data_IF_755774840732
#
_entry.id   IF_755774840732
#
_cell.length_a   1.000
_cell.length_b   1.000
_cell.length_c   1.000
_cell.angle_alpha   90.00
_cell.angle_beta   90.00
_cell.angle_gamma   90.00
#
_symmetry.space_group_name_H-M   'P 1'
#
loop_
_entity.id
_entity.type
_entity.pdbx_description
1 polymer ?
#
# COMPACT_ATOMS: atom_id res chain seq x y z
N UNK A 1 7.11 27.92 50.17
CA UNK A 1 5.62 26.89 49.31
C UNK A 1 6.80 25.93 49.15
N UNK A 2 6.22 24.81 49.62
CA UNK A 2 7.08 23.07 49.32
C UNK A 2 6.66 23.09 48.05
N UNK A 3 8.17 22.18 47.28
CA UNK A 3 7.78 20.92 46.53
C UNK A 3 6.98 19.81 46.96
N UNK A 4 6.51 19.44 45.71
CA UNK A 4 5.61 17.99 46.22
C UNK A 4 6.00 16.90 45.40
N UNK A 5 6.48 16.40 46.59
CA UNK A 5 6.98 14.46 46.27
C UNK A 5 6.07 13.52 45.56
N UNK A 6 6.43 13.18 44.45
CA UNK A 6 5.30 12.47 43.82
C UNK A 6 6.21 10.99 43.78
N UNK A 7 6.16 10.22 45.04
CA UNK A 7 6.32 9.15 45.52
C UNK A 7 5.83 8.18 44.50
N UNK A 8 6.72 7.22 43.44
CA UNK A 8 6.23 5.96 42.42
C UNK A 8 6.42 5.21 43.35
N UNK A 9 4.94 4.07 43.27
CA UNK A 9 4.58 2.67 44.04
C UNK A 9 5.20 1.42 43.67
N UNK A 10 6.06 1.10 44.22
CA UNK A 10 6.68 -0.79 43.50
C UNK A 10 5.34 -1.57 42.74
N UNK A 11 5.27 -1.91 41.80
CA UNK A 11 4.27 -2.82 40.97
C UNK A 11 5.00 -4.07 40.54
N UNK A 12 4.95 -5.07 41.82
CA UNK A 12 5.48 -6.16 41.87
C UNK A 12 5.12 -6.96 41.57
N UNK A 13 5.44 -7.32 39.69
CA UNK A 13 5.29 -8.66 39.53
C UNK A 13 5.75 -9.83 39.97
N UNK A 14 4.51 -11.12 39.99
CA UNK A 14 4.97 -12.08 40.52
C UNK A 14 4.97 -13.15 38.91
N UNK A 15 6.33 -13.62 39.44
CA UNK A 15 6.49 -15.12 37.99
C UNK A 15 5.99 -16.45 38.30
N UNK A 16 4.81 -16.64 37.39
CA UNK A 16 4.50 -17.86 37.70
C UNK A 16 5.66 -19.00 37.55
N UNK A 17 5.76 -20.25 38.54
CA UNK A 17 6.83 -20.93 38.10
C UNK A 17 6.53 -21.67 37.07
N UNK A 18 7.63 -22.51 36.46
CA UNK A 18 7.69 -23.15 35.61
C UNK A 18 7.37 -24.58 35.70
N UNK A 19 7.01 -25.74 34.62
CA UNK A 19 6.60 -27.08 34.78
C UNK A 19 6.96 -27.34 33.26
N UNK A 20 7.94 -28.06 33.20
CA UNK A 20 7.70 -29.44 32.00
C UNK A 20 6.75 -29.82 30.81
N UNK A 21 7.66 -29.68 29.82
CA UNK A 21 6.59 -30.71 28.95
C UNK A 21 6.30 -31.80 28.38
N UNK A 22 5.29 -31.82 27.77
CA UNK A 22 4.47 -32.85 27.32
C UNK A 22 4.04 -32.87 25.41
N UNK A 23 4.75 -33.63 24.85
CA UNK A 23 4.55 -33.76 23.41
C UNK A 23 3.55 -34.54 23.06
N UNK A 24 2.96 -33.62 22.00
CA UNK A 24 1.82 -34.71 21.28
C UNK A 24 1.46 -33.40 19.82
N UNK A 25 1.58 -34.98 18.72
CA UNK A 25 1.15 -34.37 17.99
C UNK A 25 -0.41 -33.92 17.27
N UNK A 26 -0.35 -33.20 16.55
CA UNK A 26 -2.02 -32.87 15.74
C UNK A 26 -1.92 -34.01 14.94
N UNK A 27 -3.06 -34.63 15.21
CA UNK A 27 -3.60 -35.37 14.24
C UNK A 27 -5.20 -35.50 13.73
N UNK A 28 -5.12 -35.09 12.42
CA UNK A 28 -7.18 -34.84 12.36
C UNK A 28 -7.73 -35.90 11.66
N UNK A 29 -8.71 -36.30 12.93
CA UNK A 29 -9.41 -37.50 12.61
C UNK A 29 -10.48 -36.98 11.80
N UNK A 30 -10.76 -37.48 10.74
CA UNK A 30 -12.23 -36.73 9.65
C UNK A 30 -13.37 -37.63 10.28
N UNK A 31 -14.66 -37.78 10.38
CA UNK A 31 -15.54 -38.92 10.80
C UNK A 31 -16.27 -39.34 9.75
N UNK A 32 -16.28 -40.49 9.34
CA UNK A 32 -16.92 -41.10 8.32
C UNK A 32 -18.88 -41.05 9.14
N UNK A 33 -19.77 -40.91 7.83
CA UNK A 33 -20.63 -40.65 8.20
C UNK A 33 -21.87 -41.73 8.09
N UNK A 34 -21.73 -42.80 8.39
CA UNK A 34 -22.25 -44.21 8.31
C UNK A 34 -24.09 -43.77 8.17
N UNK A 35 -24.34 -44.04 7.13
CA UNK A 35 -26.28 -43.73 6.63
C UNK A 35 -26.63 -45.42 6.84
N UNK A 36 -27.01 -45.64 8.58
CA UNK A 36 -27.98 -46.86 8.79
C UNK A 36 -29.61 -47.03 7.87
N UNK A 37 -29.63 -47.85 7.15
CA UNK A 37 -31.04 -47.75 6.15
C UNK A 37 -32.27 -48.41 7.63
N UNK A 38 -32.78 -48.40 8.35
CA UNK A 38 -34.20 -48.97 9.03
C UNK A 38 -34.98 -49.77 7.69
N UNK A 39 -35.10 -51.12 7.92
CA UNK A 39 -36.59 -51.51 7.34
C UNK A 39 -37.21 -52.16 8.31
N UNK A 40 -38.69 -52.19 8.41
CA UNK A 40 -39.83 -52.80 9.01
C UNK A 40 -40.83 -52.89 7.57
N UNK A 41 -42.09 -53.62 8.12
CA UNK A 41 -42.04 -54.96 7.32
C UNK A 41 -43.67 -54.60 6.83
N UNK A 42 -44.22 -55.51 5.51
CA UNK A 42 -45.10 -56.37 5.78
C UNK A 42 -46.41 -56.02 5.07
N UNK A 43 -46.87 -56.68 4.27
CA UNK A 43 -48.51 -56.33 3.56
C UNK A 43 -48.82 -57.18 2.12
N UNK A 44 -49.76 -57.36 2.52
CA UNK A 44 -50.55 -58.71 1.58
C UNK A 44 -51.84 -58.75 1.17
N UNK A 45 -52.74 -59.08 0.22
CA UNK A 45 -52.23 -60.17 -0.60
C UNK A 45 -52.89 -58.99 -1.94
N UNK A 46 -53.28 -59.15 -3.32
CA UNK A 46 -54.41 -60.35 -3.83
C UNK A 46 -53.79 -60.88 -5.05
N UNK A 47 -53.70 -61.63 -5.68
CA UNK A 47 -53.56 -62.36 -7.03
C UNK A 47 -54.65 -61.67 -8.29
N UNK A 48 -53.91 -61.40 -9.53
CA UNK A 48 -54.54 -61.73 -10.79
C UNK A 48 -53.55 -61.87 -11.89
N UNK A 49 -53.70 -62.64 -12.68
CA UNK A 49 -52.83 -62.84 -14.04
C UNK A 49 -53.02 -62.00 -15.13
N UNK A 50 -51.83 -61.53 -16.07
CA UNK A 50 -51.97 -61.92 -17.10
C UNK A 50 -50.59 -61.60 -17.80
N UNK A 51 -49.89 -62.58 -18.57
CA UNK A 51 -48.55 -62.36 -19.94
C UNK A 51 -49.43 -62.29 -20.86
N UNK A 52 -49.42 -61.82 -22.42
CA UNK A 52 -48.16 -62.43 -22.40
C UNK A 52 -46.75 -61.55 -23.68
N UNK A 53 -45.99 -62.16 -23.97
CA UNK A 53 -44.82 -61.96 -25.32
C UNK A 53 -43.69 -61.08 -24.81
N UNK A 54 -42.42 -61.60 -24.81
CA UNK A 54 -41.54 -61.45 -25.12
C UNK A 54 -41.16 -60.66 -27.03
N UNK A 55 -40.61 -59.46 -26.92
CA UNK A 55 -39.96 -59.24 -28.13
C UNK A 55 -38.63 -58.70 -28.17
N UNK A 56 -37.99 -59.33 -29.01
CA UNK A 56 -36.07 -59.24 -28.79
C UNK A 56 -35.91 -58.47 -29.19
N UNK A 57 -35.16 -57.12 -28.74
CA UNK A 57 -34.57 -56.06 -29.11
C UNK A 57 -33.07 -56.20 -28.94
N UNK A 58 -32.58 -56.75 -30.28
CA UNK A 58 -31.13 -57.03 -30.71
C UNK A 58 -30.38 -55.93 -29.62
N UNK A 59 -29.28 -56.55 -28.43
CA UNK A 59 -28.77 -55.93 -27.78
C UNK A 59 -27.07 -55.38 -28.21
N UNK A 60 -27.33 -54.77 -29.56
CA UNK A 60 -25.94 -53.78 -30.33
C UNK A 60 -25.19 -52.62 -29.51
N UNK A 61 -24.27 -53.64 -27.93
CA UNK A 61 -23.75 -52.58 -27.57
C UNK A 61 -22.55 -52.29 -28.22
N UNK A 62 -22.78 -51.26 -29.30
CA UNK A 62 -21.62 -50.66 -30.27
C UNK A 62 -20.89 -49.36 -28.79
N UNK A 63 -20.36 -50.13 -28.15
CA UNK A 63 -19.27 -49.58 -26.95
C UNK A 63 -18.40 -49.32 -27.57
N UNK A 64 -17.99 -48.41 -28.08
CA UNK A 64 -16.83 -47.69 -28.59
C UNK A 64 -15.45 -47.44 -27.60
N UNK A 65 -14.57 -48.37 -28.30
CA UNK A 65 -13.81 -47.69 -26.75
C UNK A 65 -12.68 -46.82 -27.46
N UNK A 66 -13.30 -45.63 -27.48
CA UNK A 66 -12.20 -44.92 -27.20
C UNK A 66 -11.56 -44.49 -26.09
N UNK A 67 -10.31 -45.16 -26.23
CA UNK A 67 -9.69 -45.02 -24.68
C UNK A 67 -9.30 -43.88 -24.40
N UNK A 68 -9.89 -43.99 -22.73
CA UNK A 68 -9.61 -42.40 -21.76
C UNK A 68 -8.40 -41.66 -22.54
N UNK A 69 -7.17 -42.03 -22.42
CA UNK A 69 -5.74 -41.59 -22.37
C UNK A 69 -6.04 -40.76 -23.94
N UNK A 70 -6.99 -41.49 -24.89
CA UNK A 70 -7.27 -40.57 -26.42
C UNK A 70 -8.51 -39.23 -26.37
N UNK A 71 -9.38 -39.85 -25.18
CA UNK A 71 -10.20 -38.29 -25.16
C UNK A 71 -9.60 -37.05 -23.80
N UNK A 72 -8.86 -38.17 -23.10
CA UNK A 72 -7.49 -36.96 -21.95
C UNK A 72 -6.45 -36.23 -22.86
N UNK A 73 -5.97 -36.64 -24.35
CA UNK A 73 -5.34 -36.30 -25.36
C UNK A 73 -5.52 -34.78 -25.90
N UNK A 74 -6.86 -35.47 -26.04
CA UNK A 74 -8.23 -34.03 -27.05
C UNK A 74 -8.29 -33.37 -26.30
N UNK A 75 -8.84 -33.49 -25.32
CA UNK A 75 -9.33 -31.83 -24.10
C UNK A 75 -7.88 -31.35 -24.12
N UNK A 76 -7.18 -32.09 -23.36
CA UNK A 76 -5.53 -31.08 -23.41
C UNK A 76 -5.44 -30.59 -24.39
N UNK A 77 -5.30 -30.87 -25.78
CA UNK A 77 -4.98 -30.09 -26.97
C UNK A 77 -6.05 -28.76 -26.95
N UNK A 78 -7.40 -29.37 -26.80
CA UNK A 78 -8.23 -28.11 -27.01
C UNK A 78 -8.01 -27.17 -25.93
N UNK A 79 -7.54 -27.51 -24.30
CA UNK A 79 -7.78 -26.71 -23.68
C UNK A 79 -6.46 -25.95 -23.62
N UNK A 80 -5.31 -25.89 -24.39
CA UNK A 80 -3.92 -25.58 -24.66
C UNK A 80 -4.37 -24.72 -25.97
N UNK A 81 -5.16 -25.19 -26.86
CA UNK A 81 -5.55 -24.12 -27.79
C UNK A 81 -6.19 -23.25 -27.51
N UNK A 82 -7.37 -22.65 -26.67
CA UNK A 82 -7.88 -22.05 -25.74
C UNK A 82 -7.02 -21.11 -24.84
N UNK A 83 -5.98 -21.78 -23.97
CA UNK A 83 -5.30 -20.99 -23.94
C UNK A 83 -4.48 -19.82 -24.33
N UNK A 84 -3.74 -21.10 -25.86
CA UNK A 84 -3.15 -19.90 -26.84
C UNK A 84 -3.58 -18.78 -27.03
N UNK A 85 -4.89 -19.29 -27.90
CA UNK A 85 -6.38 -17.58 -28.08
C UNK A 85 -6.38 -16.44 -27.14
N UNK A 86 -5.94 -17.23 -25.76
CA UNK A 86 -6.86 -16.45 -25.14
C UNK A 86 -5.32 -15.61 -24.80
N UNK A 87 -3.79 -15.86 -24.91
CA UNK A 87 -2.88 -15.33 -24.81
C UNK A 87 -2.90 -14.18 -25.69
N UNK A 88 -3.00 -14.82 -26.76
CA UNK A 88 -3.10 -13.97 -28.05
C UNK A 88 -4.15 -12.99 -27.94
N UNK A 89 -5.39 -12.75 -27.77
CA UNK A 89 -6.08 -11.96 -27.12
C UNK A 89 -5.29 -10.92 -26.14
N UNK A 90 -5.15 -11.33 -25.49
CA UNK A 90 -4.52 -10.31 -24.59
C UNK A 90 -3.55 -9.50 -24.73
N UNK A 91 -2.26 -10.20 -25.29
CA UNK A 91 -1.31 -9.59 -26.32
C UNK A 91 -1.84 -8.71 -27.08
N UNK A 92 -2.47 -9.29 -28.03
CA UNK A 92 -3.74 -7.98 -29.17
C UNK A 92 -4.11 -6.50 -28.00
N UNK A 93 -4.85 -6.83 -27.13
CA UNK A 93 -5.18 -5.63 -26.32
C UNK A 93 -4.04 -5.11 -25.54
N UNK A 94 -3.11 -5.25 -24.88
CA UNK A 94 -1.75 -4.51 -24.81
C UNK A 94 -0.78 -3.77 -25.60
N UNK A 95 -1.31 -4.69 -26.82
CA UNK A 95 0.06 -4.09 -28.02
C UNK A 95 -1.07 -2.64 -28.13
N UNK A 96 -2.26 -2.99 -28.34
CA UNK A 96 -3.34 -1.32 -29.08
C UNK A 96 -3.31 -0.52 -28.26
N UNK A 97 -3.57 -0.98 -26.19
CA UNK A 97 -3.03 0.01 -25.93
C UNK A 97 -2.03 1.19 -25.48
N UNK A 98 -1.00 0.00 -25.78
CA UNK A 98 0.68 0.94 -26.07
C UNK A 98 0.36 1.57 -26.87
N UNK A 99 0.11 1.51 -28.22
CA UNK A 99 -0.20 2.10 -29.34
C UNK A 99 -1.27 3.81 -29.22
N UNK A 100 -2.37 3.61 -28.52
CA UNK A 100 -3.07 4.76 -28.02
C UNK A 100 -2.23 5.66 -27.08
N UNK A 101 -1.84 5.09 -25.96
CA UNK A 101 -1.26 5.55 -24.86
C UNK A 101 -0.06 6.63 -26.06
N UNK A 102 1.21 5.87 -26.73
CA UNK A 102 1.69 6.54 -27.56
C UNK A 102 1.91 8.19 -28.28
N UNK A 103 -0.03 7.38 -29.06
CA UNK A 103 -0.60 8.96 -29.53
C UNK A 103 -1.14 9.34 -29.14
N UNK A 104 -1.48 9.44 -28.35
CA UNK A 104 -1.76 10.63 -27.13
C UNK A 104 -0.65 11.31 -26.62
N UNK A 105 0.55 10.47 -26.26
CA UNK A 105 1.45 11.77 -25.56
C UNK A 105 1.96 12.31 -26.89
N UNK A 106 2.39 11.63 -28.19
CA UNK A 106 2.51 12.52 -29.22
C UNK A 106 2.09 13.51 -29.80
N UNK A 107 0.41 13.60 -29.13
CA UNK A 107 -0.19 15.05 -28.92
C UNK A 107 0.02 15.58 -28.29
N UNK A 108 -0.13 15.39 -27.38
CA UNK A 108 -0.21 16.24 -26.10
C UNK A 108 0.98 17.15 -26.19
N UNK A 109 2.65 16.32 -26.95
CA UNK A 109 3.69 17.14 -26.58
C UNK A 109 3.66 18.60 -27.94
N UNK A 110 3.05 18.14 -28.68
CA UNK A 110 2.50 18.95 -29.95
C UNK A 110 2.19 19.87 -29.44
N UNK A 111 0.96 19.64 -28.78
CA UNK A 111 0.38 21.10 -28.39
C UNK A 111 0.66 21.70 -27.30
N UNK A 112 1.76 21.46 -26.89
CA UNK A 112 3.02 22.00 -25.40
C UNK A 112 3.50 22.91 -26.22
N UNK A 113 4.26 22.24 -27.61
CA UNK A 113 5.15 22.98 -28.41
C UNK A 113 4.38 24.04 -29.39
N UNK A 114 2.75 24.21 -29.64
CA UNK A 114 2.33 25.00 -30.07
C UNK A 114 1.63 26.43 -29.85
N UNK A 115 1.51 25.88 -27.83
CA UNK A 115 1.16 27.30 -26.90
C UNK A 115 2.43 28.32 -27.06
N UNK A 116 2.47 28.58 -27.37
CA UNK A 116 3.05 30.10 -27.36
C UNK A 116 2.75 30.56 -26.01
N UNK A 117 3.45 31.22 -25.54
CA UNK A 117 3.28 32.03 -24.21
C UNK A 117 2.70 33.29 -24.31
N UNK A 118 1.75 33.59 -23.94
CA UNK A 118 0.79 34.94 -23.92
C UNK A 118 1.33 35.67 -23.22
N UNK A 119 2.03 37.02 -23.54
CA UNK A 119 2.71 37.70 -23.29
C UNK A 119 1.68 39.14 -22.23
N UNK A 120 0.79 38.40 -21.48
CA UNK A 120 0.19 39.46 -20.03
C UNK A 120 0.85 40.53 -19.83
N UNK A 121 0.71 41.72 -19.79
CA UNK A 121 1.62 42.41 -19.14
C UNK A 121 1.04 43.17 -17.84
N UNK A 122 1.89 42.59 -16.72
CA UNK A 122 1.96 42.98 -15.15
C UNK A 122 2.03 44.41 -14.99
N UNK A 123 0.60 45.04 -14.38
CA UNK A 123 0.96 46.28 -13.24
C UNK A 123 1.37 45.86 -11.63
N UNK A 124 1.71 46.79 -11.15
CA UNK A 124 2.61 46.09 -9.93
C UNK A 124 3.58 45.30 -10.03
N UNK A 125 4.72 44.97 -8.57
CA UNK A 125 5.87 44.61 -8.99
C UNK A 125 5.26 43.47 -8.25
N UNK A 126 5.99 42.04 -8.27
CA UNK A 126 5.57 40.69 -8.35
C UNK A 126 6.45 40.84 -7.21
N UNK A 127 5.97 39.68 -6.16
CA UNK A 127 6.66 39.23 -4.73
C UNK A 127 8.06 38.75 -5.19
N UNK A 128 9.01 38.35 -4.66
CA UNK A 128 10.37 37.25 -4.66
C UNK A 128 10.15 36.44 -5.36
N UNK A 129 10.33 36.29 -6.78
CA UNK A 129 10.15 34.73 -6.40
C UNK A 129 11.12 33.71 -6.75
N UNK A 130 10.63 32.25 -5.69
CA UNK A 130 11.34 31.43 -5.61
C UNK A 130 12.57 30.93 -7.08
N UNK A 131 13.97 31.58 -7.01
CA UNK A 131 14.80 30.50 -7.96
C UNK A 131 15.27 29.49 -8.04
N UNK A 132 14.56 29.11 -9.25
CA UNK A 132 14.63 27.50 -9.72
C UNK A 132 16.28 26.81 -9.99
N UNK A 133 16.75 28.05 -9.98
CA UNK A 133 18.29 27.78 -10.07
C UNK A 133 19.11 27.36 -8.63
N UNK A 134 18.30 27.72 -7.49
CA UNK A 134 19.25 27.88 -6.28
C UNK A 134 19.53 26.45 -5.66
N UNK A 135 20.61 25.79 -5.94
CA UNK A 135 21.41 24.67 -5.10
C UNK A 135 20.45 24.35 -3.98
N UNK A 136 20.09 22.99 -4.03
CA UNK A 136 19.68 22.33 -2.32
C UNK A 136 21.16 22.62 -1.73
N UNK A 137 21.10 23.40 -0.13
CA UNK A 137 22.05 24.03 0.15
C UNK A 137 22.15 22.92 1.61
N UNK A 138 23.15 21.40 1.01
CA UNK A 138 23.14 20.11 1.47
C UNK A 138 23.97 20.23 2.95
N UNK A 139 23.93 20.73 4.14
CA UNK A 139 24.05 20.85 5.73
C UNK A 139 24.32 19.49 5.40
N UNK A 140 25.65 19.06 6.29
CA UNK A 140 26.04 17.43 6.84
C UNK A 140 26.01 16.80 5.47
N UNK A 141 26.16 17.22 4.19
CA UNK A 141 26.32 15.64 3.01
C UNK A 141 24.67 15.23 2.36
N UNK A 142 23.82 15.24 3.29
CA UNK A 142 22.67 14.27 3.10
C UNK A 142 21.12 15.27 2.80
N UNK A 143 21.65 15.63 4.20
CA UNK A 143 20.31 16.47 4.40
C UNK A 143 19.68 17.69 3.23
N UNK A 144 18.19 17.74 2.95
CA UNK A 144 18.14 19.35 2.12
C UNK A 144 17.87 19.96 3.26
N UNK A 145 17.93 21.32 2.98
CA UNK A 145 17.21 22.42 3.97
C UNK A 145 16.42 23.36 3.69
N UNK A 146 15.06 23.55 3.99
CA UNK A 146 13.84 23.85 3.45
C UNK A 146 13.82 25.02 4.89
N UNK A 147 13.18 26.19 4.65
CA UNK A 147 13.00 26.96 5.33
C UNK A 147 13.65 27.29 6.74
N UNK A 148 14.40 26.64 7.10
CA UNK A 148 15.27 26.51 8.49
C UNK A 148 15.15 25.23 9.18
N UNK A 149 14.79 24.09 7.96
CA UNK A 149 14.51 22.69 9.50
C UNK A 149 15.55 21.99 7.82
N UNK A 150 16.10 21.05 8.77
CA UNK A 150 16.37 19.89 7.87
C UNK A 150 15.39 18.59 7.33
N UNK A 151 15.70 18.04 6.66
CA UNK A 151 15.22 17.05 6.02
C UNK A 151 15.77 15.76 5.18
N UNK A 152 15.51 14.33 5.48
CA UNK A 152 16.28 13.61 5.29
C UNK A 152 15.58 12.51 4.74
N UNK A 153 15.76 12.18 3.11
CA UNK A 153 14.70 11.21 2.42
C UNK A 153 15.91 9.99 2.60
N UNK A 154 15.19 9.10 3.37
CA UNK A 154 15.69 7.37 3.31
C UNK A 154 14.84 6.97 2.41
N UNK A 155 15.99 5.90 1.07
CA UNK A 155 15.20 5.29 0.18
C UNK A 155 15.33 3.73 0.33
N UNK A 156 15.92 3.17 1.78
CA UNK A 156 15.33 1.81 2.29
C UNK A 156 14.46 1.91 2.60
N UNK A 157 13.60 0.71 2.37
CA UNK A 157 12.11 0.58 3.04
C UNK A 157 12.01 0.18 4.31
N UNK A 158 11.06 0.14 5.56
CA UNK A 158 10.81 -0.10 6.68
C UNK A 158 9.75 0.20 6.93
N UNK A 159 9.29 -0.47 8.45
CA UNK A 159 7.86 -0.50 8.85
C UNK A 159 7.73 1.37 9.45
N UNK A 160 6.41 1.98 9.87
CA UNK A 160 6.73 3.16 10.12
C UNK A 160 7.50 3.52 11.22
N UNK A 161 7.32 2.32 12.66
CA UNK A 161 7.87 2.36 13.60
C UNK A 161 9.60 2.13 13.43
N UNK A 162 10.29 1.46 12.65
CA UNK A 162 11.16 0.99 12.02
C UNK A 162 11.62 2.37 11.51
N UNK A 163 10.80 3.35 10.88
CA UNK A 163 11.63 4.55 10.10
C UNK A 163 11.28 5.16 11.22
N UNK A 164 10.98 5.84 11.91
CA UNK A 164 11.02 6.97 13.02
C UNK A 164 12.25 6.41 14.46
N UNK A 165 11.84 5.07 14.28
CA UNK A 165 14.04 4.62 15.54
C UNK A 165 14.81 4.97 14.18
N UNK A 166 15.15 5.08 13.18
CA UNK A 166 15.82 5.28 12.53
C UNK A 166 16.33 6.93 11.98
N UNK A 167 14.72 7.73 12.40
CA UNK A 167 15.19 9.11 12.58
C UNK A 167 15.32 9.92 13.97
N UNK A 168 15.20 8.88 15.25
CA UNK A 168 15.69 9.23 16.19
C UNK A 168 17.06 8.97 16.05
N UNK A 169 17.67 7.39 15.90
CA UNK A 169 19.11 7.81 15.64
C UNK A 169 19.70 8.66 14.83
N UNK A 170 19.52 9.16 14.28
CA UNK A 170 19.87 10.81 13.67
C UNK A 170 19.61 12.10 14.42
N UNK A 171 18.97 11.77 15.02
CA UNK A 171 18.59 12.91 15.67
C UNK A 171 17.61 14.18 15.03
N UNK A 172 16.72 12.87 15.06
CA UNK A 172 15.31 13.86 13.97
C UNK A 172 14.66 13.29 14.34
N UNK A 173 13.14 13.13 14.27
CA UNK A 173 11.99 12.54 13.51
C UNK A 173 11.14 12.53 12.39
N UNK A 174 10.18 11.57 12.12
CA UNK A 174 9.54 11.73 10.88
C UNK A 174 8.62 13.08 10.61
N UNK A 175 8.84 13.22 9.55
CA UNK A 175 8.55 14.60 9.06
C UNK A 175 7.03 15.06 9.74
N UNK A 176 7.09 16.02 10.32
CA UNK A 176 5.69 16.81 10.26
C UNK A 176 5.80 17.96 9.50
N UNK A 177 4.20 18.29 9.16
CA UNK A 177 3.96 18.80 8.15
C UNK A 177 2.76 20.12 8.62
N UNK A 178 3.79 20.96 8.58
CA UNK A 178 3.04 22.50 9.45
C UNK A 178 3.10 23.16 8.49
N UNK A 179 3.22 23.41 7.46
CA UNK A 179 2.73 24.05 5.94
C UNK A 179 2.48 23.67 4.72
N UNK A 180 1.54 24.29 3.93
CA UNK A 180 1.56 24.10 2.89
C UNK A 180 2.59 24.41 1.85
N UNK A 181 3.67 25.20 1.99
CA UNK A 181 4.93 25.30 0.79
C UNK A 181 6.02 23.80 1.49
N UNK A 182 5.65 23.61 2.60
CA UNK A 182 6.27 22.41 3.14
C UNK A 182 5.89 21.24 2.54
N UNK A 183 4.66 21.37 2.44
CA UNK A 183 3.90 19.90 1.28
C UNK A 183 4.57 19.84 -0.33
N UNK A 184 4.60 21.33 -0.60
CA UNK A 184 4.72 21.71 -2.07
C UNK A 184 6.60 21.23 -2.01
N UNK A 185 7.29 21.34 -0.79
CA UNK A 185 8.76 20.97 -0.85
C UNK A 185 8.72 19.47 -0.94
N UNK A 186 8.34 18.83 -0.16
CA UNK A 186 7.85 17.23 0.27
C UNK A 186 7.54 16.73 -1.15
N UNK A 187 6.53 17.03 -1.73
CA UNK A 187 6.27 16.53 -3.03
C UNK A 187 6.71 16.26 -4.06
N UNK A 188 7.61 17.84 -4.44
CA UNK A 188 8.69 17.57 -5.37
C UNK A 188 9.89 16.65 -5.25
N UNK A 189 10.64 16.69 -3.89
CA UNK A 189 11.55 15.51 -3.17
C UNK A 189 11.51 14.42 -3.25
N UNK A 190 10.03 13.96 -2.95
CA UNK A 190 9.48 12.72 -2.75
C UNK A 190 9.61 12.11 -4.39
N UNK A 191 8.37 12.95 -5.23
CA UNK A 191 8.83 12.55 -6.63
C UNK A 191 9.77 12.86 -7.35
N UNK A 192 11.28 13.47 -7.07
CA UNK A 192 12.22 12.92 -7.46
C UNK A 192 12.94 11.75 -7.26
N UNK A 193 12.61 11.24 -6.25
CA UNK A 193 13.27 10.01 -5.45
C UNK A 193 12.62 8.57 -5.42
N UNK A 194 10.99 9.27 -5.97
CA UNK A 194 10.40 7.42 -6.55
C UNK A 194 10.93 6.94 -7.63
N UNK A 195 11.20 6.10 -7.80
CA UNK A 195 11.81 4.91 -9.01
C UNK A 195 10.87 4.00 -9.07
N UNK A 196 9.77 3.66 -8.75
CA UNK A 196 8.79 2.84 -9.30
C UNK A 196 7.46 3.58 -8.74
N UNK A 197 6.34 3.43 -9.32
CA UNK A 197 5.43 4.23 -9.38
C UNK A 197 4.51 4.14 -7.60
N UNK A 198 4.76 2.64 -7.35
CA UNK A 198 4.45 1.70 -5.94
C UNK A 198 5.22 2.65 -4.68
N UNK A 199 6.04 3.19 -5.29
CA UNK A 199 7.26 4.07 -3.67
C UNK A 199 5.91 4.99 -3.25
N UNK A 200 6.42 4.83 -1.76
CA UNK A 200 5.81 5.70 -1.04
C UNK A 200 6.42 6.18 0.35
N UNK A 201 6.31 7.42 1.02
CA UNK A 201 7.26 7.84 2.07
C UNK A 201 6.52 7.59 3.47
N UNK A 202 6.71 7.16 4.38
CA UNK A 202 6.20 7.83 5.72
C UNK A 202 6.49 8.87 5.98
N UNK A 203 5.45 9.52 6.76
CA UNK A 203 5.75 10.96 7.27
C UNK A 203 5.15 10.69 8.53
N UNK A 204 5.34 11.43 9.79
CA UNK A 204 4.89 11.52 11.11
C UNK A 204 3.58 11.75 12.01
N UNK A 205 2.43 11.00 10.84
CA UNK A 205 0.88 10.78 11.67
C UNK A 205 0.92 9.61 11.32
N UNK A 206 -0.05 9.72 12.65
CA UNK A 206 -0.51 8.26 13.26
C UNK A 206 -2.20 8.63 13.88
N UNK A 207 -2.84 7.73 13.94
CA UNK A 207 -4.07 7.41 14.77
C UNK A 207 -3.71 6.24 15.51
N UNK A 208 -2.83 5.40 15.47
CA UNK A 208 -2.84 4.33 16.03
C UNK A 208 -2.96 4.07 17.93
N UNK A 209 -3.01 5.07 18.40
CA UNK A 209 -3.33 5.01 19.58
C UNK A 209 -4.68 5.00 20.05
N UNK A 210 -5.52 5.78 19.13
CA UNK A 210 -7.21 5.92 18.57
C UNK A 210 -7.55 6.12 17.62
N UNK A 211 -8.04 5.60 16.68
CA UNK A 211 -9.18 5.29 15.81
C UNK A 211 -9.28 6.71 15.64
N UNK A 212 -9.70 7.39 14.51
CA UNK A 212 -9.88 8.03 13.57
C UNK A 212 -9.62 9.55 14.31
N UNK A 213 -8.44 10.00 15.21
CA UNK A 213 -7.54 10.58 15.67
C UNK A 213 -5.94 11.08 15.85
N UNK A 214 -5.96 11.21 14.46
CA UNK A 214 -4.76 11.83 14.17
C UNK A 214 -4.26 12.38 14.88
N UNK A 215 -2.82 12.04 14.99
CA UNK A 215 -1.49 12.70 16.45
C UNK A 215 -0.19 12.79 14.97
N UNK A 216 0.33 13.98 15.25
CA UNK A 216 1.97 13.58 14.58
C UNK A 216 2.54 13.09 15.91
N UNK A 217 4.06 13.00 15.37
CA UNK A 217 5.26 12.20 16.47
C UNK A 217 5.41 13.41 17.64
N UNK A 218 5.55 14.27 17.66
CA UNK A 218 5.89 15.42 18.49
C UNK A 218 4.57 15.59 19.39
N UNK A 219 3.45 14.76 18.82
CA UNK A 219 2.23 14.48 19.99
C UNK A 219 0.91 15.71 19.69
N UNK A 220 1.14 16.57 18.69
CA UNK A 220 0.15 17.30 18.21
C UNK A 220 -0.73 17.38 17.14
N UNK A 221 -1.91 17.60 17.46
CA UNK A 221 -3.14 16.41 16.50
C UNK A 221 -3.14 17.40 15.17
N UNK A 222 -3.86 16.40 14.15
CA UNK A 222 -3.96 16.78 13.00
C UNK A 222 -4.80 18.15 12.72
N UNK A 223 -4.21 19.54 12.08
CA UNK A 223 -5.13 20.58 12.05
C UNK A 223 -5.93 19.83 10.83
N UNK A 224 -7.35 20.16 10.72
CA UNK A 224 -7.97 19.62 9.45
C UNK A 224 -8.31 20.70 8.45
N UNK A 225 -7.48 21.75 8.37
CA UNK A 225 -7.34 22.85 7.27
C UNK A 225 -6.25 22.66 6.66
N UNK A 226 -5.12 21.71 7.72
CA UNK A 226 -4.12 21.83 6.81
C UNK A 226 -3.66 19.78 6.11
N UNK A 227 -4.68 19.37 5.81
CA UNK A 227 -4.89 17.91 5.22
C UNK A 227 -4.70 17.72 3.65
N UNK A 228 -3.45 16.83 3.77
CA UNK A 228 -3.27 16.70 1.98
C UNK A 228 -4.00 15.15 1.49
N UNK A 229 -4.64 14.62 2.50
CA UNK A 229 -5.35 13.61 1.79
C UNK A 229 -5.77 13.08 0.72
N UNK A 230 -5.15 12.19 -0.05
CA UNK A 230 -5.87 11.83 -1.67
C UNK A 230 -7.28 12.04 -1.41
N UNK A 231 -7.92 11.23 -3.14
CA UNK A 231 -9.03 11.32 -3.19
C UNK A 231 -9.68 9.92 -2.15
N UNK A 232 -10.32 10.37 -1.44
CA UNK A 232 -11.63 9.26 -0.90
C UNK A 232 -10.18 8.88 0.75
N UNK A 233 -9.33 8.93 0.76
CA UNK A 233 -8.52 8.95 1.85
C UNK A 233 -8.80 9.75 3.34
N UNK A 234 -8.30 9.58 4.41
CA UNK A 234 -8.46 7.76 4.87
C UNK A 234 -9.58 7.11 4.82
N UNK A 235 -9.35 5.85 3.82
CA UNK A 235 -10.16 4.35 3.69
C UNK A 235 -10.52 3.88 5.05
N UNK A 236 -9.29 3.32 5.48
CA UNK A 236 -9.30 2.63 6.73
C UNK A 236 -9.14 0.93 6.43
N UNK A 237 -8.61 0.80 5.19
CA UNK A 237 -8.77 -0.93 4.61
C UNK A 237 -8.67 -2.35 5.55
N UNK A 238 -9.77 -2.14 6.88
CA UNK A 238 -9.88 -3.60 7.52
C UNK A 238 -9.25 -4.95 6.96
N UNK A 239 -9.97 -5.36 5.20
CA UNK A 239 -9.55 -6.55 5.12
C UNK A 239 -8.68 -7.23 4.90
N UNK A 240 -7.33 -6.46 4.68
CA UNK A 240 -6.09 -7.61 5.47
C UNK A 240 -5.34 -7.23 6.70
N UNK A 241 -5.66 -6.18 7.20
CA UNK A 241 -5.50 -6.07 8.76
C UNK A 241 -6.50 -5.77 9.31
N UNK A 242 -7.40 -6.74 10.42
CA UNK A 242 -8.45 -6.27 11.31
C UNK A 242 -8.21 -5.28 12.21
N UNK A 243 -6.50 -4.40 12.16
CA UNK A 243 -6.69 -3.63 13.42
C UNK A 243 -6.80 -2.06 12.42
N UNK A 244 -6.54 -1.83 11.11
CA UNK A 244 -6.69 -0.49 10.30
C UNK A 244 -5.51 -0.78 9.34
N UNK A 245 -5.73 0.86 9.08
CA UNK A 245 -4.70 1.48 8.16
C UNK A 245 -3.94 2.65 9.03
N UNK A 246 -3.44 2.37 10.36
CA UNK A 246 -3.31 3.48 11.15
C UNK A 246 -2.19 4.57 11.16
N UNK A 247 -1.43 4.61 9.90
CA UNK A 247 0.01 5.08 9.88
C UNK A 247 0.02 5.88 8.28
N UNK A 248 0.19 7.70 8.20
CA UNK A 248 0.59 7.87 7.23
C UNK A 248 2.02 8.12 6.53
N UNK A 249 1.09 7.51 5.28
CA UNK A 249 2.75 7.65 3.72
C UNK A 249 2.24 8.84 2.83
N UNK A 250 3.09 9.48 2.19
CA UNK A 250 2.96 10.38 0.95
C UNK A 250 3.96 10.20 -0.37
N UNK A 251 2.81 10.82 -1.23
CA UNK A 251 3.86 10.47 -2.71
C UNK A 251 3.11 10.16 -3.46
N UNK A 252 3.13 10.56 -4.99
CA UNK A 252 2.59 9.62 -6.38
C UNK A 252 2.61 10.41 -7.41
N UNK A 253 3.18 9.20 -8.03
CA UNK A 253 4.10 9.49 -9.18
C UNK A 253 3.48 9.99 -10.58
N UNK A 254 3.72 11.27 -11.26
CA UNK A 254 2.89 11.64 -11.77
C UNK A 254 1.57 12.77 -11.64
N UNK A 255 1.33 12.76 -10.14
CA UNK A 255 0.39 13.58 -10.03
C UNK A 255 0.45 14.69 -9.94
N UNK A 256 -0.29 15.70 -9.95
CA UNK A 256 0.12 17.41 -10.51
C UNK A 256 -0.40 18.09 -9.41
N UNK A 257 -1.24 17.23 -8.31
CA UNK A 257 -1.87 18.29 -6.97
C UNK A 257 -0.52 17.63 -5.87
N UNK A 258 -1.36 18.93 -4.95
CA UNK A 258 -0.56 18.12 -3.52
C UNK A 258 -1.53 17.16 -2.64
N UNK A 259 -2.37 16.51 -3.00
CA UNK A 259 -3.12 15.77 -2.78
C UNK A 259 -3.10 14.07 -2.31
N UNK A 260 -1.52 13.46 -2.07
CA UNK A 260 -0.87 12.57 -2.14
C UNK A 260 -0.57 12.03 -0.53
N UNK A 261 -1.53 12.06 0.85
CA UNK A 261 -1.27 11.51 1.55
C UNK A 261 -2.29 10.42 1.45
N UNK A 262 -1.56 9.41 2.16
CA UNK A 262 -2.77 7.73 2.37
C UNK A 262 -2.28 7.10 3.62
N UNK A 263 -3.09 6.59 3.80
CA UNK A 263 -2.96 6.20 4.91
C UNK A 263 -2.42 4.53 4.45
N UNK A 264 -1.91 3.82 5.82
CA UNK A 264 -1.43 2.52 5.32
C UNK A 264 -1.62 1.71 6.71
N UNK A 265 -1.34 0.08 6.72
CA UNK A 265 -0.91 -0.57 8.12
C UNK A 265 0.14 -0.29 8.21
N UNK A 266 0.84 -0.22 9.42
CA UNK A 266 2.04 0.44 10.07
C UNK A 266 3.12 -0.30 9.48
N UNK A 267 2.82 -1.60 9.23
CA UNK A 267 4.06 -2.74 9.26
C UNK A 267 4.44 -2.60 7.65
N UNK A 268 3.61 -1.96 6.99
CA UNK A 268 3.78 -2.14 5.54
C UNK A 268 5.56 -1.20 5.19
N UNK A 269 6.39 -1.80 4.54
CA UNK A 269 7.83 -1.44 4.13
C UNK A 269 7.19 -0.54 2.93
N UNK A 270 7.94 1.05 3.64
CA UNK A 270 7.91 1.92 2.84
C UNK A 270 8.87 3.12 3.06
N UNK A 271 9.49 3.85 2.11
CA UNK A 271 10.48 5.08 2.18
C UNK A 271 10.03 5.89 3.55
N UNK A 272 11.11 6.71 3.85
CA UNK A 272 10.56 7.55 4.58
C UNK A 272 11.61 8.89 4.66
N UNK A 273 10.83 9.83 5.15
CA UNK A 273 11.43 11.23 5.61
C UNK A 273 11.32 11.92 7.19
N UNK A 274 12.63 11.79 7.54
CA UNK A 274 13.09 12.52 8.67
C UNK A 274 12.97 13.85 8.78
N UNK A 275 13.11 14.60 9.85
CA UNK A 275 13.03 15.93 9.64
C UNK A 275 13.39 16.19 11.21
N UNK A 276 14.46 17.54 11.27
CA UNK A 276 15.17 17.95 12.35
C UNK A 276 14.93 19.51 12.50
N UNK A 277 14.80 20.58 13.48
CA UNK A 277 15.45 22.08 13.72
C UNK A 277 16.97 21.71 13.48
N UNK A 278 17.80 23.09 13.21
CA UNK A 278 19.11 23.27 13.21
C UNK A 278 19.85 23.33 14.49
N UNK A 279 20.66 22.51 15.05
CA UNK A 279 21.36 23.17 16.12
C UNK A 279 21.77 24.57 15.92
N UNK A 280 22.01 25.34 16.83
CA UNK A 280 22.29 26.84 16.80
C UNK A 280 23.61 26.78 16.20
N UNK A 281 24.65 25.96 16.38
CA UNK A 281 25.90 26.21 15.34
C UNK A 281 25.89 26.13 14.13
N UNK A 282 24.86 24.71 13.72
CA UNK A 282 24.81 24.44 12.31
C UNK A 282 24.06 25.47 11.56
N UNK A 283 22.75 26.25 12.10
CA UNK A 283 22.38 27.23 11.65
C UNK A 283 23.37 28.24 11.16
N UNK A 284 23.97 28.69 11.72
CA UNK A 284 25.14 29.54 11.12
C UNK A 284 25.87 29.49 10.54
N UNK A 285 26.37 27.87 10.34
CA UNK A 285 27.43 27.13 9.18
C UNK A 285 26.22 27.30 7.98
N UNK A 286 25.51 27.16 7.98
CA UNK A 286 24.07 27.03 6.90
C UNK A 286 23.99 28.11 6.26
N UNK A 287 23.67 29.36 6.72
CA UNK A 287 23.41 30.46 6.96
C UNK A 287 24.35 31.27 6.01
N UNK A 288 25.93 30.89 6.96
CA UNK A 288 26.93 31.65 5.59
C UNK A 288 27.79 30.49 4.83
N UNK A 289 27.21 29.87 4.08
CA UNK A 289 26.98 28.81 3.46
C UNK A 289 26.10 29.53 2.19
N UNK A 290 24.55 29.93 2.38
CA UNK A 290 23.98 29.87 1.59
C UNK A 290 24.44 31.70 1.34
N UNK A 291 24.81 32.77 2.02
CA UNK A 291 25.04 33.87 1.71
C UNK A 291 26.80 34.21 1.07
N UNK A 292 27.35 33.20 0.44
CA UNK A 292 28.75 32.69 -0.18
C UNK A 292 28.63 32.45 -1.57
N UNK A 293 27.09 32.42 -1.74
CA UNK A 293 26.40 31.33 -3.21
C UNK A 293 25.29 32.63 -4.08
N UNK A 294 24.93 33.57 -3.47
CA UNK A 294 24.23 34.53 -4.00
C UNK A 294 25.37 35.97 -3.70
#
# INVERSE_FOLDING_TARGET
>A
MTEADVTYSDVRFARPAARENVSSSVEAAYTEVKFLKRELPGGNQTVCSNEPKTVEQTARSGRSKVTSERAALVVLSVLLAVAVAALGVIVFYTIQTSQTQKEENEALRRNISETKPCSSKPSSPPPPTPDINQPSVTCDGNWELFRGHFYYFTTNYSTWEGSRSFCEDLGADLVKIDSREEQEFLVEKVKAKMEVPEDKFWIGLTDSENESSWIWVDGSPLNTNLTFWSKSEPDNWEQKNPLGEDCVRMGEKGAEDLKCWFDQSCDAPQKSICEKLPITDQKHKCEVQFHKRA
#
